data_IF_765454257360
#
_entry.id   IF_765454257360
#
_cell.length_a   1.000
_cell.length_b   1.000
_cell.length_c   1.000
_cell.angle_alpha   90.00
_cell.angle_beta   90.00
_cell.angle_gamma   90.00
#
_symmetry.space_group_name_H-M   'P 1'
#
loop_
_entity.id
_entity.type
_entity.pdbx_description
1 polymer ?
#
# COMPACT_ATOMS: atom_id res chain seq x y z
N UNK A 1 12.27 -3.13 3.44
CA UNK A 1 11.14 -2.40 2.54
C UNK A 1 11.93 -1.43 2.34
N UNK A 2 12.03 -0.38 0.94
CA UNK A 2 12.51 0.87 0.97
C UNK A 2 11.38 1.55 1.16
N UNK A 3 11.08 2.68 2.39
CA UNK A 3 10.50 3.26 2.55
C UNK A 3 10.56 4.53 1.71
N UNK A 4 11.84 5.02 1.53
CA UNK A 4 12.07 6.18 1.01
C UNK A 4 10.83 6.22 -0.63
N UNK A 5 11.06 5.07 -1.46
CA UNK A 5 10.17 4.50 -2.52
C UNK A 5 8.55 5.00 -2.18
N UNK A 6 8.14 4.10 -0.62
CA UNK A 6 6.98 4.08 -0.79
C UNK A 6 6.41 5.45 -0.48
N UNK A 7 6.90 6.25 0.55
CA UNK A 7 6.95 7.75 1.09
C UNK A 7 6.98 8.56 -0.31
N UNK A 8 7.73 8.66 -1.83
CA UNK A 8 7.99 9.19 -3.27
C UNK A 8 6.34 9.00 -3.30
N UNK A 9 5.45 8.02 -3.48
CA UNK A 9 4.21 7.19 -3.89
C UNK A 9 3.30 8.37 -3.31
N UNK A 10 2.82 8.04 -2.11
CA UNK A 10 2.46 8.96 -1.15
C UNK A 10 2.28 10.35 -1.44
N UNK A 11 3.87 11.35 -1.63
CA UNK A 11 3.97 12.64 -1.92
C UNK A 11 3.52 12.67 -3.40
N UNK A 12 3.58 12.15 -3.93
CA UNK A 12 2.90 12.12 -5.43
C UNK A 12 0.89 12.52 -5.42
N UNK A 13 0.35 11.55 -4.07
CA UNK A 13 -0.69 11.68 -4.06
C UNK A 13 -1.05 12.76 -3.15
N UNK A 14 -2.23 13.89 -3.61
CA UNK A 14 -3.05 14.70 -2.33
C UNK A 14 -3.76 14.10 -1.74
N UNK A 15 -3.71 12.90 -1.61
CA UNK A 15 -4.91 12.04 -0.85
C UNK A 15 -3.80 11.36 0.65
N UNK A 16 -4.33 11.49 1.92
CA UNK A 16 -3.62 10.30 2.64
C UNK A 16 -3.89 9.27 2.39
N UNK A 17 -4.91 8.70 1.85
CA UNK A 17 -5.29 7.03 1.75
C UNK A 17 -5.14 7.04 0.10
N UNK A 18 -4.40 5.94 -0.19
CA UNK A 18 -4.98 5.24 -1.46
C UNK A 18 -5.08 3.69 -1.60
N UNK A 19 -5.23 3.30 -2.93
CA UNK A 19 -5.97 2.45 -2.75
C UNK A 19 -4.23 1.26 -3.26
N UNK A 20 -4.37 -0.13 -2.53
CA UNK A 20 -3.56 -1.26 -2.33
C UNK A 20 -3.22 -1.44 -3.98
N UNK A 21 -4.01 -1.26 -4.91
CA UNK A 21 -3.81 -1.79 -6.44
C UNK A 21 -2.83 -0.63 -7.13
N UNK A 22 -3.38 1.14 -6.60
CA UNK A 22 -2.87 1.93 -7.19
C UNK A 22 -1.49 2.38 -6.49
N UNK A 23 -1.20 1.83 -5.36
CA UNK A 23 0.19 1.70 -4.62
C UNK A 23 1.35 0.59 -4.98
N UNK A 24 0.51 -0.72 -5.53
CA UNK A 24 1.29 -1.40 -5.95
C UNK A 24 1.80 -1.50 -7.55
N UNK A 25 1.30 -0.21 -8.41
CA UNK A 25 1.32 -0.31 -9.50
C UNK A 25 2.56 0.77 -9.36
N UNK A 26 2.04 1.91 -8.58
CA UNK A 26 3.16 3.00 -8.91
C UNK A 26 4.86 2.19 -8.08
N UNK A 27 4.68 1.67 -6.96
CA UNK A 27 5.45 1.50 -7.02
C UNK A 27 6.56 0.50 -7.34
N UNK A 28 5.68 -0.37 -8.38
CA UNK A 28 6.03 -1.18 -9.34
C UNK A 28 7.00 -0.32 -10.38
N UNK A 29 6.46 0.76 -10.33
CA UNK A 29 6.85 1.93 -11.44
C UNK A 29 8.33 2.34 -10.72
N UNK A 30 8.29 2.72 -9.64
CA UNK A 30 9.54 3.73 -9.17
C UNK A 30 10.83 1.96 -8.73
N UNK A 31 10.14 1.45 -8.58
CA UNK A 31 10.72 -0.55 -7.77
C UNK A 31 10.69 -1.32 -9.26
N UNK A 32 11.46 -1.32 -9.88
CA UNK A 32 10.94 -2.15 -11.04
C UNK A 32 11.16 -4.28 -10.49
N UNK A 33 11.84 -4.36 -9.65
CA UNK A 33 12.66 -5.37 -9.15
C UNK A 33 11.66 -5.31 -7.46
N UNK A 34 10.58 -4.76 -7.20
CA UNK A 34 9.67 -4.75 -6.23
C UNK A 34 8.77 -5.86 -6.09
N UNK A 35 8.86 -7.00 -5.06
CA UNK A 35 8.09 -8.43 -5.16
C UNK A 35 7.50 -8.70 -3.75
N UNK A 36 6.52 -8.73 -3.52
CA UNK A 36 6.20 -9.09 -2.08
C UNK A 36 6.30 -10.36 -1.46
N UNK A 37 6.74 -11.32 -2.63
CA UNK A 37 7.33 -12.48 -2.44
C UNK A 37 8.64 -12.80 -1.73
N UNK A 38 9.60 -11.91 -1.58
CA UNK A 38 11.08 -11.83 -1.17
C UNK A 38 10.57 -11.04 0.31
N UNK A 39 9.40 -10.59 0.43
CA UNK A 39 9.28 -10.59 2.25
C UNK A 39 8.19 -11.77 2.22
N UNK A 40 8.23 -12.81 2.08
CA UNK A 40 7.31 -13.65 2.84
C UNK A 40 5.75 -13.39 2.14
N UNK A 41 5.39 -12.83 1.68
CA UNK A 41 3.55 -12.30 1.11
C UNK A 41 3.35 -12.69 -0.09
N UNK A 42 2.21 -13.65 -0.40
CA UNK A 42 1.39 -13.81 -1.72
C UNK A 42 0.70 -12.54 -2.32
N UNK A 43 0.28 -11.57 -1.56
CA UNK A 43 0.11 -10.48 -2.17
C UNK A 43 0.37 -9.16 -1.69
N UNK A 44 0.55 -8.13 -1.89
CA UNK A 44 0.36 -6.95 -1.44
C UNK A 44 -0.12 -6.27 -0.66
N UNK A 45 -1.73 -6.82 -0.10
CA UNK A 45 -2.34 -6.59 0.52
C UNK A 45 -1.90 -6.89 1.88
N UNK A 46 -1.37 -8.21 2.00
CA UNK A 46 -1.04 -8.85 2.99
C UNK A 46 0.38 -8.37 3.45
N UNK A 47 1.08 -8.00 2.50
CA UNK A 47 2.52 -7.30 3.10
C UNK A 47 2.10 -6.12 4.09
N UNK A 48 1.38 -5.18 3.36
CA UNK A 48 0.74 -3.93 3.82
C UNK A 48 0.51 -3.91 5.42
N UNK A 49 -0.97 -4.91 5.17
CA UNK A 49 -1.63 -5.36 6.38
C UNK A 49 -0.41 -5.98 7.65
N UNK A 50 0.60 -6.98 7.17
CA UNK A 50 1.68 -6.69 8.46
C UNK A 50 2.37 -6.31 8.34
N UNK A 51 2.94 -4.86 8.06
CA UNK A 51 3.66 -3.71 8.39
C UNK A 51 2.56 -2.58 8.90
N UNK A 52 1.78 -2.93 10.05
CA UNK A 52 0.88 -2.17 10.95
C UNK A 52 1.92 -0.68 11.49
N UNK A 53 3.09 -1.14 12.08
CA UNK A 53 3.71 -0.33 12.68
C UNK A 53 4.26 1.00 11.39
N UNK A 54 3.93 0.54 10.27
CA UNK A 54 4.38 1.64 8.94
C UNK A 54 3.21 2.30 8.40
N UNK A 55 2.11 1.23 8.19
CA UNK A 55 1.20 1.42 7.64
C UNK A 55 -0.25 1.55 8.09
N UNK A 56 -1.44 2.88 8.02
CA UNK A 56 -2.80 2.35 8.17
C UNK A 56 -3.04 1.55 7.33
N UNK A 57 -4.15 0.56 7.41
CA UNK A 57 -4.60 0.10 6.62
C UNK A 57 -6.20 -0.07 6.19
N UNK A 58 -6.95 -0.02 5.56
CA UNK A 58 -8.50 -0.15 5.47
C UNK A 58 -9.54 -0.64 4.67
N UNK A 59 -10.25 -1.15 4.91
CA UNK A 59 -10.71 -2.39 4.19
C UNK A 59 -12.55 -1.04 3.65
N UNK A 60 -12.21 -0.60 2.43
CA UNK A 60 -13.76 -0.07 1.97
C UNK A 60 -14.50 -0.55 1.61
N UNK A 61 -16.09 -1.01 1.35
CA UNK A 61 -17.11 -1.81 1.08
C UNK A 61 -16.95 -0.71 -0.54
N UNK A 62 -17.18 -0.80 -1.31
CA UNK A 62 -17.82 -0.14 -2.77
C UNK A 62 -19.18 -0.53 -2.78
N UNK A 63 -20.15 0.36 -2.21
CA UNK A 63 -21.91 -0.12 -1.62
C UNK A 63 -22.11 -0.70 -2.83
N UNK A 64 -21.83 -1.21 -4.36
CA UNK A 64 -22.47 -1.78 -5.29
C UNK A 64 -21.84 -3.08 -5.69
N UNK A 65 -20.74 -3.85 -4.98
CA UNK A 65 -20.51 -5.16 -4.86
C UNK A 65 -19.84 -5.70 -3.65
N UNK A 66 -19.91 -7.21 -3.38
CA UNK A 66 -19.17 -7.71 -2.43
C UNK A 66 -17.69 -7.70 -2.24
N UNK A 67 -16.67 -7.01 -2.93
CA UNK A 67 -15.70 -6.43 -3.13
C UNK A 67 -15.22 -5.50 -2.14
N UNK A 68 -14.36 -5.60 -1.57
CA UNK A 68 -13.60 -4.52 -0.64
C UNK A 68 -12.92 -3.92 -0.82
N UNK A 69 -12.29 -2.64 -1.32
CA UNK A 69 -11.02 -2.12 -1.80
C UNK A 69 -9.88 -1.82 -0.20
N UNK A 70 -9.37 -2.63 -0.37
CA UNK A 70 -7.75 -2.27 0.43
C UNK A 70 -7.73 -1.19 0.03
N UNK A 71 -7.22 -0.13 1.33
CA UNK A 71 -6.43 1.76 1.27
C UNK A 71 -5.40 1.24 2.47
N UNK A 72 -4.81 1.90 2.11
CA UNK A 72 -3.35 1.83 2.84
C UNK A 72 -2.84 3.74 3.17
N UNK A 73 -2.58 3.99 4.26
CA UNK A 73 -1.77 5.18 4.24
C UNK A 73 -0.69 5.05 5.12
N UNK A 74 0.23 5.62 4.99
CA UNK A 74 1.76 5.97 6.16
C UNK A 74 1.04 6.98 7.08
N UNK A 75 1.72 5.92 8.32
CA UNK A 75 1.69 6.01 9.82
C UNK A 75 2.64 7.16 9.60
N UNK A 76 2.59 8.75 10.15
CA UNK A 76 3.08 9.75 10.77
C UNK A 76 3.59 9.21 11.78
N UNK A 77 5.22 8.30 11.79
CA UNK A 77 6.04 8.19 12.83
C UNK A 77 6.61 8.96 13.43
N UNK A 78 6.03 9.65 15.00
CA UNK A 78 6.50 10.71 15.73
C UNK A 78 7.47 10.26 16.01
#
# INVERSE_FOLDING_TARGET
>A
MPLDKIKQVFDAHDTEWISVASLGSQWKLLQVDFDPRTYGFKKLGDLVKSYTKVFDVEERSTGTSDHKNLYVRLKKTK
#
